data_IF_481061858221
#
_entry.id   IF_481061858221
#
_cell.length_a   1.000
_cell.length_b   1.000
_cell.length_c   1.000
_cell.angle_alpha   90.00
_cell.angle_beta   90.00
_cell.angle_gamma   90.00
#
_symmetry.space_group_name_H-M   'P 1'
#
loop_
_entity.id
_entity.type
_entity.pdbx_description
1 polymer ?
#
# COMPACT_ATOMS: atom_id res chain seq x y z
N UNK A 1 3.43 20.82 -12.61
CA UNK A 1 2.88 20.00 -11.94
C UNK A 1 3.47 18.86 -11.51
N UNK A 2 4.03 18.52 -10.92
CA UNK A 2 4.62 17.01 -10.56
C UNK A 2 3.44 16.41 -9.14
N UNK A 3 3.31 15.34 -9.45
CA UNK A 3 2.24 14.82 -8.05
C UNK A 3 2.87 13.21 -8.47
N UNK A 4 3.75 12.98 -7.02
CA UNK A 4 3.83 11.29 -7.10
C UNK A 4 2.83 10.82 -5.80
N UNK A 5 2.58 9.50 -6.65
CA UNK A 5 1.62 8.77 -5.52
C UNK A 5 2.24 7.56 -5.66
N UNK A 6 2.32 6.89 -4.32
CA UNK A 6 2.53 5.38 -4.12
C UNK A 6 1.44 4.69 -3.72
N UNK A 7 1.28 3.53 -3.51
CA UNK A 7 0.18 2.58 -3.47
C UNK A 7 0.99 1.57 -2.55
N UNK A 8 0.46 1.47 -1.56
CA UNK A 8 1.32 0.19 -0.32
C UNK A 8 -0.04 -0.39 -0.36
N UNK A 9 0.32 -1.82 -0.55
CA UNK A 9 -1.13 -2.52 -0.20
C UNK A 9 -0.25 -3.79 0.50
N UNK A 10 -1.08 -4.00 1.64
CA UNK A 10 -0.80 -5.18 2.55
C UNK A 10 -1.74 -6.41 2.43
N UNK A 11 -1.88 -7.44 2.16
CA UNK A 11 -2.67 -8.77 2.32
C UNK A 11 -2.48 -10.18 3.04
N UNK A 12 -3.33 -10.43 3.27
CA UNK A 12 -3.03 -11.38 4.63
C UNK A 12 -4.51 -12.59 4.57
N UNK A 13 -4.36 -13.73 5.30
CA UNK A 13 -5.44 -14.80 5.45
C UNK A 13 -6.09 -14.51 6.86
N UNK A 14 -6.71 -15.49 6.79
CA UNK A 14 -7.09 -15.73 8.92
C UNK A 14 -5.96 -16.58 9.72
N UNK A 15 -4.66 -16.43 9.18
CA UNK A 15 -3.95 -17.83 9.28
C UNK A 15 -3.02 -16.39 10.20
N UNK A 16 -3.17 -15.07 9.63
CA UNK A 16 -2.08 -13.47 9.93
C UNK A 16 -2.96 -12.62 11.03
N UNK A 17 -3.74 -13.51 11.70
CA UNK A 17 -4.69 -12.94 12.70
C UNK A 17 -4.10 -12.67 14.03
N UNK A 18 -2.94 -13.46 14.63
CA UNK A 18 -2.51 -13.53 15.62
C UNK A 18 -1.25 -14.74 15.49
N UNK A 19 -0.60 -14.10 17.00
CA UNK A 19 0.68 -14.53 17.04
C UNK A 19 1.89 -13.61 16.18
N UNK A 20 2.98 -15.05 16.31
CA UNK A 20 4.18 -14.24 15.83
C UNK A 20 3.82 -13.85 14.03
N UNK A 21 2.69 -14.19 12.84
CA UNK A 21 3.13 -13.43 11.69
C UNK A 21 2.02 -12.49 11.80
N UNK A 22 1.24 -12.25 12.60
CA UNK A 22 0.39 -11.01 13.40
C UNK A 22 1.22 -9.75 13.41
N UNK A 23 2.58 -10.29 13.92
CA UNK A 23 3.44 -9.05 14.32
C UNK A 23 4.54 -8.78 13.24
N UNK A 24 4.74 -9.38 12.15
CA UNK A 24 5.45 -9.24 11.05
C UNK A 24 4.70 -8.25 10.33
N UNK A 25 3.39 -8.69 10.01
CA UNK A 25 2.02 -7.85 9.03
C UNK A 25 2.26 -6.27 9.64
N UNK A 26 1.89 -6.31 11.10
CA UNK A 26 2.04 -5.04 12.16
C UNK A 26 3.32 -4.32 11.97
N UNK A 27 4.01 -4.77 11.36
CA UNK A 27 5.89 -4.21 11.27
C UNK A 27 6.10 -3.88 9.66
N UNK A 28 4.70 -4.12 9.15
CA UNK A 28 5.04 -4.12 7.32
C UNK A 28 5.09 -2.14 7.42
N UNK A 29 6.36 -1.65 6.23
CA UNK A 29 6.05 -0.66 6.21
C UNK A 29 4.97 0.20 5.45
N UNK A 30 3.86 0.95 5.55
CA UNK A 30 3.44 2.05 4.40
C UNK A 30 3.29 2.99 3.61
N UNK A 31 5.19 3.54 3.88
CA UNK A 31 6.14 3.77 2.81
C UNK A 31 7.52 3.55 2.30
N UNK A 32 7.34 3.67 1.24
CA UNK A 32 8.99 3.20 0.79
C UNK A 32 9.54 4.45 -0.29
N UNK A 33 10.60 4.34 -0.30
CA UNK A 33 11.47 5.35 -1.37
C UNK A 33 10.80 4.96 -2.85
N UNK A 34 10.94 6.43 -3.03
CA UNK A 34 10.25 6.58 -4.68
C UNK A 34 11.25 6.44 -5.71
N UNK A 35 11.41 5.65 -6.81
CA UNK A 35 12.79 5.93 -7.56
C UNK A 35 12.60 7.29 -8.26
N UNK A 36 13.23 8.03 -8.20
CA UNK A 36 13.75 9.66 -9.02
C UNK A 36 13.41 8.88 -10.84
N UNK A 37 12.14 9.22 -11.23
CA UNK A 37 11.72 9.17 -12.38
C UNK A 37 10.91 10.42 -12.96
N UNK A 38 10.99 11.15 -14.36
CA UNK A 38 10.55 11.94 -15.06
C UNK A 38 8.88 11.75 -15.18
N UNK A 39 7.86 12.68 -15.00
CA UNK A 39 6.49 12.12 -15.10
C UNK A 39 5.56 11.55 -13.98
N UNK A 40 4.20 11.44 -14.22
CA UNK A 40 3.36 11.33 -13.28
C UNK A 40 3.36 9.78 -13.19
N UNK A 41 3.84 8.72 -12.49
CA UNK A 41 4.27 7.49 -12.14
C UNK A 41 3.19 7.01 -10.83
N UNK A 42 2.53 5.86 -10.95
CA UNK A 42 1.93 5.07 -9.43
C UNK A 42 2.97 4.08 -9.35
N UNK A 43 3.98 4.56 -8.18
CA UNK A 43 4.65 3.91 -7.60
C UNK A 43 3.88 2.48 -6.63
N UNK A 44 3.66 1.41 -7.40
CA UNK A 44 2.87 0.16 -6.42
C UNK A 44 4.02 -0.60 -5.26
N UNK A 45 3.44 -1.05 -4.06
CA UNK A 45 3.79 -2.16 -3.14
C UNK A 45 2.78 -2.86 -3.08
N UNK A 46 3.01 -4.27 -3.60
CA UNK A 46 2.61 -4.93 -2.75
C UNK A 46 3.36 -6.01 -2.11
N UNK A 47 2.10 -6.60 -0.94
CA UNK A 47 2.79 -7.24 0.61
C UNK A 47 2.00 -8.44 0.43
N UNK A 48 2.45 -9.45 0.82
CA UNK A 48 1.29 -10.51 1.29
C UNK A 48 2.00 -11.79 2.02
N UNK A 49 1.15 -12.37 2.65
CA UNK A 49 1.61 -13.37 3.68
C UNK A 49 1.77 -14.38 2.45
N UNK A 50 1.94 -14.97 1.29
CA UNK A 50 2.57 -16.06 0.59
C UNK A 50 3.63 -15.78 0.24
N UNK A 51 4.50 -14.45 0.31
CA UNK A 51 5.60 -14.17 -0.17
C UNK A 51 6.11 -13.66 0.96
N UNK A 52 5.77 -13.97 2.69
CA UNK A 52 6.19 -13.61 3.86
C UNK A 52 6.26 -11.57 4.42
N UNK A 53 5.11 -11.05 3.31
CA UNK A 53 5.47 -9.54 3.29
C UNK A 53 6.09 -8.97 3.02
N UNK A 54 7.19 -9.93 1.98
CA UNK A 54 8.30 -9.37 0.87
C UNK A 54 7.59 -8.22 0.28
N UNK A 55 8.63 -6.66 -0.14
CA UNK A 55 7.84 -5.66 -0.84
C UNK A 55 8.30 -5.92 -2.25
N UNK A 56 7.15 -5.91 -3.13
CA UNK A 56 6.98 -6.79 -4.55
C UNK A 56 6.73 -4.75 -5.38
N UNK A 57 7.63 -4.24 -5.95
CA UNK A 57 7.63 -2.54 -6.36
C UNK A 57 7.44 -2.92 -7.73
N UNK A 58 6.04 -2.38 -8.23
CA UNK A 58 6.09 -2.02 -9.84
C UNK A 58 5.46 -0.82 -10.15
N UNK A 59 5.93 0.08 -11.19
CA UNK A 59 5.46 1.36 -12.04
C UNK A 59 4.61 1.11 -12.80
N UNK A 60 3.28 1.71 -12.53
CA UNK A 60 2.67 2.16 -13.75
C UNK A 60 2.60 3.27 -14.26
N UNK A 61 2.79 3.61 -15.48
CA UNK A 61 2.26 5.11 -16.13
C UNK A 61 0.97 5.49 -15.86
N UNK A 62 0.65 6.95 -15.59
CA UNK A 62 -0.44 7.58 -16.02
C UNK A 62 -0.75 8.07 -13.90
N UNK A 63 -1.84 8.83 -13.87
CA UNK A 63 -2.27 9.32 -12.99
C UNK A 63 -3.09 7.96 -12.20
N UNK A 64 -3.27 7.72 -10.53
CA UNK A 64 -4.38 6.66 -10.65
C UNK A 64 -5.37 7.14 -11.46
N UNK A 65 -6.21 6.05 -11.71
CA UNK A 65 -7.38 6.30 -12.05
C UNK A 65 -8.94 6.60 -10.75
N UNK A 66 -9.87 6.94 -11.25
CA UNK A 66 -10.78 7.46 -9.68
C UNK A 66 -10.98 5.87 -9.00
N UNK A 67 -10.97 5.07 -10.05
CA UNK A 67 -11.44 3.24 -9.17
C UNK A 67 -10.02 3.00 -8.54
N UNK A 68 -9.06 3.30 -8.69
CA UNK A 68 -7.95 2.88 -8.14
C UNK A 68 -8.46 3.67 -6.90
N UNK A 69 -8.68 4.88 -6.33
CA UNK A 69 -9.26 5.51 -4.98
C UNK A 69 -10.19 4.96 -4.38
N UNK A 70 -10.52 3.71 -4.18
CA UNK A 70 -11.44 3.13 -2.87
C UNK A 70 -11.01 2.46 -2.61
N UNK A 71 -11.45 2.32 -0.92
CA UNK A 71 -11.22 2.35 0.16
C UNK A 71 -12.02 0.72 0.90
N UNK A 72 -11.16 0.27 1.54
CA UNK A 72 -11.99 -1.64 2.14
C UNK A 72 -12.35 -1.96 1.06
N UNK A 73 -12.33 -2.60 0.20
CA UNK A 73 -12.46 -3.94 -0.42
C UNK A 73 -12.34 -5.39 -0.26
N UNK A 74 -13.17 -6.43 0.63
CA UNK A 74 -13.19 -7.50 0.39
C UNK A 74 -12.87 -8.31 -0.64
N UNK A 75 -12.25 -8.77 -0.85
CA UNK A 75 -12.22 -9.65 -2.00
C UNK A 75 -11.82 -10.88 -1.74
N UNK A 76 -12.59 -12.28 -2.17
CA UNK A 76 -12.41 -13.32 -2.31
C UNK A 76 -11.06 -13.87 -3.39
N UNK A 77 -10.36 -14.76 -2.96
CA UNK A 77 -9.24 -15.63 -3.55
C UNK A 77 -10.10 -16.74 -4.85
N UNK A 78 -9.55 -16.52 -5.65
CA UNK A 78 -10.14 -17.71 -6.92
C UNK A 78 -10.08 -19.01 -5.95
N UNK A 79 -9.57 -18.99 -4.74
CA UNK A 79 -9.27 -20.59 -4.04
C UNK A 79 -10.46 -20.42 -2.97
N UNK A 80 -11.46 -19.79 -2.66
CA UNK A 80 -11.98 -19.89 -1.85
C UNK A 80 -12.38 -19.59 -0.06
N UNK A 81 -10.57 -19.08 0.00
CA UNK A 81 -9.99 -18.96 1.56
C UNK A 81 -10.44 -17.02 1.06
N UNK A 82 -10.82 -16.90 2.91
CA UNK A 82 -11.06 -15.52 2.86
C UNK A 82 -9.84 -14.41 3.14
N UNK A 83 -9.35 -13.69 2.69
CA UNK A 83 -8.19 -13.15 2.02
C UNK A 83 -8.45 -11.22 2.88
N UNK A 84 -8.14 -10.66 3.88
CA UNK A 84 -7.95 -9.31 4.20
C UNK A 84 -6.85 -8.44 3.45
N UNK A 85 -7.45 -7.49 3.00
CA UNK A 85 -6.74 -6.43 2.53
C UNK A 85 -6.35 -4.81 3.46
N UNK A 86 -5.39 -4.19 3.49
CA UNK A 86 -4.88 -3.36 3.77
C UNK A 86 -4.33 -1.96 2.67
N UNK A 87 -5.16 -1.03 2.47
CA UNK A 87 -4.93 0.20 1.86
C UNK A 87 -4.02 0.98 2.08
N UNK A 88 -3.08 1.68 1.72
CA UNK A 88 -2.13 3.20 1.84
C UNK A 88 -2.21 3.98 0.82
N UNK A 89 -2.30 5.10 0.69
CA UNK A 89 -2.13 5.74 -0.66
C UNK A 89 -1.68 6.99 0.01
N UNK A 90 -0.09 6.98 -0.73
CA UNK A 90 0.49 8.16 -0.41
C UNK A 90 0.86 9.13 -1.44
N UNK A 91 0.75 10.40 -1.12
CA UNK A 91 0.69 11.06 -2.24
C UNK A 91 1.53 12.31 -1.51
N UNK A 92 1.97 12.78 -2.77
CA UNK A 92 3.07 14.59 -2.98
C UNK A 92 2.80 14.82 -3.79
N UNK A 93 2.42 16.19 -3.31
CA UNK A 93 2.10 17.38 -4.16
C UNK A 93 3.61 17.90 -4.09
N UNK A 94 3.93 18.57 -5.53
CA UNK A 94 5.12 19.32 -5.61
C UNK A 94 6.23 18.68 -5.87
N UNK A 95 7.48 19.76 -6.02
CA UNK A 95 9.13 18.72 -6.18
C UNK A 95 9.07 17.72 -5.05
N UNK A 96 9.03 16.22 -5.09
CA UNK A 96 9.22 15.19 -4.43
C UNK A 96 10.34 14.74 -4.33
N UNK A 97 11.34 14.33 -3.12
CA UNK A 97 12.61 13.85 -3.23
C UNK A 97 12.03 12.15 -3.05
N UNK A 98 13.30 11.49 -3.47
CA UNK A 98 13.28 9.68 -3.31
C UNK A 98 12.88 9.22 -2.01
N UNK A 99 12.63 10.14 -0.72
CA UNK A 99 12.38 9.24 0.35
C UNK A 99 11.46 10.38 0.71
N UNK A 100 10.39 10.77 0.04
CA UNK A 100 9.21 11.79 0.35
C UNK A 100 8.19 11.19 1.36
N UNK A 101 8.09 10.08 1.21
CA UNK A 101 7.24 8.83 1.80
C UNK A 101 7.56 8.28 3.21
N UNK A 102 8.79 8.31 3.55
CA UNK A 102 9.52 7.61 4.81
C UNK A 102 9.49 8.11 5.73
N UNK A 103 9.09 9.66 5.49
CA UNK A 103 9.32 10.51 7.12
C UNK A 103 7.62 10.69 7.20
N UNK A 104 7.49 11.69 8.24
CA UNK A 104 5.92 11.62 9.05
C UNK A 104 5.49 12.74 7.62
N UNK A 105 4.43 11.95 7.73
CA UNK A 105 3.20 12.68 6.74
C UNK A 105 2.60 13.94 7.42
N UNK A 106 2.49 15.57 6.46
CA UNK A 106 2.07 16.43 6.81
C UNK A 106 0.28 16.26 7.19
N UNK A 107 -0.03 15.29 6.59
CA UNK A 107 -1.71 14.77 6.61
C UNK A 107 -1.81 13.47 6.81
N UNK A 108 -2.12 13.07 7.72
CA UNK A 108 -2.45 11.51 7.95
C UNK A 108 -4.16 11.25 7.93
N UNK A 109 -4.84 10.52 7.41
CA UNK A 109 -6.12 9.87 7.08
C UNK A 109 -6.17 8.95 7.31
N UNK A 110 -6.99 8.03 8.43
CA UNK A 110 -7.34 6.87 8.65
C UNK A 110 -8.51 6.26 8.47
N UNK A 111 -8.81 5.75 7.64
CA UNK A 111 -10.42 5.38 7.31
C UNK A 111 -10.69 3.69 7.81
N UNK A 112 -9.61 3.26 7.99
CA UNK A 112 -9.82 1.86 9.10
C UNK A 112 -11.41 1.56 9.74
N UNK A 113 -11.79 0.57 9.18
CA UNK A 113 -12.96 0.48 9.16
C UNK A 113 -12.68 -0.71 10.34
N UNK A 114 -13.39 -0.80 11.91
CA UNK A 114 -13.43 -2.10 12.99
C UNK A 114 -13.61 -3.07 11.50
N UNK A 115 -12.05 -4.09 12.18
CA UNK A 115 -12.14 -5.54 12.17
C UNK A 115 -13.17 -6.06 12.77
N UNK A 116 -14.31 -6.13 12.81
CA UNK A 116 -15.30 -7.39 13.54
C UNK A 116 -14.42 -8.62 12.83
#
# INVERSE_FOLDING_TARGET
>A
MDVVTQWVRTSWTKRSRGGPAATVRNAVPVGFTVPVRNGPVLHEVLMDEAHDFEPHASFREGRPERDDVLLLYRFSSRLGEWTCRLDTLNVAYGPATADVFTGDPTRHVDERGLLR
#
